data_IF_459984438033
#
_entry.id   IF_459984438033
#
_cell.length_a   1.000
_cell.length_b   1.000
_cell.length_c   1.000
_cell.angle_alpha   90.00
_cell.angle_beta   90.00
_cell.angle_gamma   90.00
#
_symmetry.space_group_name_H-M   'P 1'
#
loop_
_entity.id
_entity.type
_entity.pdbx_description
1 polymer ?
#
# COMPACT_ATOMS: atom_id res chain seq x y z
N UNK A 1 4.63 -20.33 -23.92
CA UNK A 1 4.19 -19.00 -24.23
C UNK A 1 3.70 -17.79 -24.00
N UNK A 2 3.65 -16.40 -24.36
CA UNK A 2 3.40 -15.40 -22.94
C UNK A 2 1.79 -15.70 -22.36
N UNK A 3 2.09 -14.95 -21.15
CA UNK A 3 1.01 -15.20 -20.23
C UNK A 3 0.28 -13.68 -20.25
N UNK A 4 -1.05 -13.76 -20.34
CA UNK A 4 -2.21 -12.40 -20.08
C UNK A 4 -2.60 -12.71 -19.08
N UNK A 5 -2.49 -11.29 -18.39
CA UNK A 5 -3.03 -11.32 -16.97
C UNK A 5 -3.69 -10.27 -16.91
N UNK A 6 -4.82 -10.35 -16.39
CA UNK A 6 -5.73 -9.44 -16.36
C UNK A 6 -5.36 -8.54 -14.52
N UNK A 7 -4.97 -7.31 -14.54
CA UNK A 7 -5.29 -6.99 -13.24
C UNK A 7 -6.12 -6.26 -12.86
N UNK A 8 -6.62 -6.21 -11.28
CA UNK A 8 -7.69 -5.83 -10.60
C UNK A 8 -7.39 -4.71 -10.06
N UNK A 9 -7.50 -3.30 -9.68
CA UNK A 9 -7.04 -2.89 -8.41
C UNK A 9 -8.29 -1.53 -7.90
N UNK A 10 -9.70 -2.11 -7.31
CA UNK A 10 -10.90 -0.91 -6.72
C UNK A 10 -10.52 -0.37 -5.68
N UNK A 11 -9.99 1.07 -5.87
CA UNK A 11 -10.42 1.81 -5.07
C UNK A 11 -11.88 2.69 -4.91
N UNK A 12 -11.97 3.47 -3.66
CA UNK A 12 -13.33 4.36 -3.39
C UNK A 12 -14.37 4.67 -4.46
N UNK A 13 -13.76 5.37 -5.65
CA UNK A 13 -14.69 6.17 -6.43
C UNK A 13 -13.99 5.46 -8.04
N UNK A 14 -13.46 4.41 -7.92
CA UNK A 14 -12.77 4.16 -9.07
C UNK A 14 -12.67 2.50 -9.31
N UNK A 15 -12.24 2.43 -10.38
CA UNK A 15 -11.28 0.96 -10.85
C UNK A 15 -10.10 0.87 -11.20
N UNK A 16 -8.74 1.10 -11.14
CA UNK A 16 -7.73 0.67 -12.08
C UNK A 16 -7.65 -0.43 -12.43
N UNK A 17 -7.77 -0.77 -13.65
CA UNK A 17 -7.67 -2.17 -14.30
C UNK A 17 -6.56 -2.27 -15.70
N UNK A 18 -6.17 -3.41 -15.74
CA UNK A 18 -5.03 -3.14 -16.67
C UNK A 18 -4.77 -4.78 -17.28
N UNK A 19 -4.22 -5.20 -18.55
CA UNK A 19 -3.81 -6.12 -19.51
C UNK A 19 -2.45 -5.92 -19.64
N UNK A 20 -1.85 -7.03 -19.46
CA UNK A 20 -0.32 -7.52 -19.52
C UNK A 20 -0.03 -8.76 -20.15
N UNK A 21 0.64 -8.82 -21.04
CA UNK A 21 1.63 -10.06 -21.44
C UNK A 21 3.02 -9.75 -21.22
N UNK A 22 2.98 -11.22 -20.24
CA UNK A 22 3.97 -11.01 -19.13
C UNK A 22 3.95 -9.56 -18.36
N UNK A 23 5.33 -9.15 -18.22
CA UNK A 23 5.54 -7.73 -17.63
C UNK A 23 4.86 -6.48 -18.38
N UNK A 24 4.93 -6.92 -19.82
CA UNK A 24 4.40 -5.76 -20.63
C UNK A 24 2.92 -5.10 -20.80
N UNK A 25 3.08 -3.78 -20.17
CA UNK A 25 1.25 -3.42 -20.34
C UNK A 25 0.54 -3.20 -21.69
N UNK A 26 0.31 -3.80 -21.96
CA UNK A 26 -0.74 -3.58 -23.34
C UNK A 26 -1.86 -2.64 -23.25
N UNK A 27 -2.78 -2.69 -22.32
CA UNK A 27 -3.70 -1.13 -21.67
C UNK A 27 -4.13 -1.43 -20.45
N UNK A 28 -3.97 -0.23 -20.15
CA UNK A 28 -4.57 0.29 -18.38
C UNK A 28 -5.61 1.06 -18.98
N UNK A 29 -6.78 1.56 -17.76
CA UNK A 29 -7.76 2.39 -17.91
C UNK A 29 -7.82 2.59 -15.99
N UNK A 30 -8.36 3.69 -15.82
CA UNK A 30 -9.00 4.31 -14.72
C UNK A 30 -10.60 4.32 -14.40
N UNK A 31 -11.13 3.46 -14.67
CA UNK A 31 -12.62 3.63 -14.64
C UNK A 31 -12.84 3.90 -13.30
N UNK A 32 -13.78 5.17 -13.35
CA UNK A 32 -14.41 6.14 -12.22
C UNK A 32 -15.85 5.86 -12.62
N UNK A 33 -16.25 5.47 -11.26
CA UNK A 33 -17.23 5.37 -10.33
C UNK A 33 -18.26 6.82 -10.09
N UNK A 34 -18.96 7.83 -10.88
CA UNK A 34 -19.49 8.55 -9.71
C UNK A 34 -20.21 8.37 -8.63
N UNK A 35 -20.00 9.32 -7.63
CA UNK A 35 -20.34 8.82 -6.07
C UNK A 35 -21.95 8.39 -6.33
N UNK A 36 -22.91 9.24 -7.27
CA UNK A 36 -24.01 9.12 -7.32
C UNK A 36 -24.45 7.21 -7.75
N UNK A 37 -24.05 6.78 -8.57
CA UNK A 37 -24.10 5.44 -9.04
C UNK A 37 -23.47 4.22 -7.59
N UNK A 38 -22.43 4.70 -7.33
CA UNK A 38 -21.52 4.01 -6.33
C UNK A 38 -23.09 4.31 -4.81
N UNK A 39 -23.33 5.13 -4.43
CA UNK A 39 -24.33 5.44 -3.22
C UNK A 39 -25.40 4.87 -3.50
N UNK A 40 -25.96 4.04 -4.46
CA UNK A 40 -26.96 3.68 -4.81
C UNK A 40 -26.90 2.15 -3.76
N UNK A 41 -26.15 1.33 -3.66
CA UNK A 41 -25.29 -0.04 -3.22
C UNK A 41 -25.64 0.15 -1.53
N UNK A 42 -25.74 -0.66 -0.94
CA UNK A 42 -25.87 -0.64 0.19
C UNK A 42 -24.61 -1.39 0.75
N UNK A 43 -23.93 -1.44 0.24
CA UNK A 43 -22.92 -2.13 0.71
C UNK A 43 -21.45 -2.61 -0.12
N UNK A 44 -20.26 -2.63 0.11
CA UNK A 44 -19.13 -2.42 -0.80
C UNK A 44 -19.21 -3.89 -1.34
N UNK A 45 -19.51 -4.61 -1.69
CA UNK A 45 -19.88 -6.02 -1.91
C UNK A 45 -21.09 -6.17 -3.10
N UNK A 46 -22.01 -5.42 -2.51
CA UNK A 46 -23.60 -5.02 -3.53
C UNK A 46 -22.89 -4.08 -4.94
N UNK A 47 -21.99 -3.74 -4.96
CA UNK A 47 -21.27 -3.21 -5.68
C UNK A 47 -20.66 -4.02 -7.30
N UNK A 48 -20.48 -5.93 -6.54
CA UNK A 48 -19.71 -6.64 -7.62
C UNK A 48 -20.08 -6.89 -9.03
N UNK A 49 -21.62 -6.91 -8.99
CA UNK A 49 -21.92 -7.09 -10.10
C UNK A 49 -21.66 -5.75 -11.44
N UNK A 50 -21.83 -4.85 -10.75
CA UNK A 50 -21.83 -3.42 -11.52
C UNK A 50 -20.15 -3.23 -11.79
N UNK A 51 -19.20 -3.43 -10.87
CA UNK A 51 -17.90 -3.32 -11.42
C UNK A 51 -17.51 -4.19 -12.32
N UNK A 52 -18.17 -5.37 -12.11
CA UNK A 52 -17.47 -6.44 -12.87
C UNK A 52 -18.15 -6.17 -14.21
N UNK A 53 -19.91 -5.64 -14.32
CA UNK A 53 -19.31 -5.17 -16.21
C UNK A 53 -18.93 -4.18 -16.61
N UNK A 54 -18.25 -2.95 -15.78
CA UNK A 54 -17.53 -2.21 -16.51
C UNK A 54 -16.18 -2.65 -16.96
N UNK A 55 -15.76 -3.70 -15.87
CA UNK A 55 -14.56 -4.63 -16.29
C UNK A 55 -14.41 -5.47 -17.72
N UNK A 56 -15.64 -5.67 -17.73
CA UNK A 56 -15.79 -7.05 -19.11
C UNK A 56 -16.06 -5.80 -20.50
N UNK A 57 -16.66 -4.59 -20.20
CA UNK A 57 -17.05 -3.43 -21.13
C UNK A 57 -15.63 -2.92 -21.55
N UNK A 58 -14.94 -2.77 -20.56
CA UNK A 58 -13.66 -2.03 -20.86
C UNK A 58 -12.39 -3.20 -21.62
N UNK A 59 -12.81 -4.60 -21.54
CA UNK A 59 -12.36 -5.41 -22.33
C UNK A 59 -12.46 -5.49 -23.50
N UNK A 60 -14.20 -5.49 -23.62
CA UNK A 60 -14.82 -5.26 -25.07
C UNK A 60 -14.14 -4.18 -26.00
N UNK A 61 -14.41 -2.82 -25.24
CA UNK A 61 -13.85 -1.09 -25.67
C UNK A 61 -12.23 -1.61 -26.63
N UNK A 62 -11.28 -2.66 -25.88
CA UNK A 62 -10.21 -2.77 -26.49
C UNK A 62 -9.74 -3.78 -26.76
N UNK A 63 -10.44 -4.66 -27.66
CA UNK A 63 -11.06 -5.70 -28.38
C UNK A 63 -9.84 -6.99 -27.93
N UNK A 64 -10.12 -7.11 -26.38
CA UNK A 64 -9.75 -8.14 -25.53
C UNK A 64 -10.55 -9.12 -25.70
N UNK A 65 -10.13 -10.27 -26.21
CA UNK A 65 -11.35 -11.42 -25.82
C UNK A 65 -10.94 -12.04 -24.27
N UNK A 66 -11.95 -11.80 -23.21
CA UNK A 66 -11.62 -12.97 -22.05
C UNK A 66 -11.31 -13.99 -22.17
N UNK A 67 -11.24 -14.53 -23.00
CA UNK A 67 -11.48 -16.19 -23.01
C UNK A 67 -9.59 -16.38 -23.05
N UNK A 68 -8.39 -15.12 -23.53
CA UNK A 68 -7.58 -15.34 -24.37
C UNK A 68 -6.61 -14.96 -22.70
N UNK A 69 -7.38 -14.27 -21.57
CA UNK A 69 -6.62 -14.25 -20.72
C UNK A 69 -5.77 -15.65 -19.91
N UNK A 70 -4.85 -15.49 -19.53
CA UNK A 70 -4.48 -16.82 -18.81
C UNK A 70 -4.90 -16.79 -17.35
N UNK A 71 -4.77 -15.67 -16.32
CA UNK A 71 -4.97 -15.37 -15.21
C UNK A 71 -5.87 -14.39 -14.97
N UNK A 72 -6.20 -14.56 -13.66
CA UNK A 72 -6.77 -13.09 -12.86
C UNK A 72 -6.14 -12.16 -11.60
N UNK A 73 -5.99 -11.09 -11.43
CA UNK A 73 -5.19 -10.79 -10.29
C UNK A 73 -5.54 -9.75 -9.70
N UNK A 74 -6.56 -9.50 -8.33
CA UNK A 74 -6.63 -8.64 -7.94
C UNK A 74 -6.17 -8.28 -6.53
N UNK A 75 -6.36 -7.06 -6.03
CA UNK A 75 -5.72 -6.37 -5.00
C UNK A 75 -6.28 -6.77 -3.71
N UNK A 76 -5.24 -7.50 -3.03
CA UNK A 76 -6.13 -7.83 -1.53
C UNK A 76 -6.55 -7.57 -0.68
N UNK A 77 -7.93 -7.73 -0.22
CA UNK A 77 -8.71 -6.36 0.70
C UNK A 77 -8.14 -6.77 2.27
N UNK A 78 -9.36 -6.34 3.34
CA UNK A 78 -9.00 -6.43 4.38
C UNK A 78 -9.78 -8.04 5.48
N UNK A 79 -8.77 -8.93 5.04
CA UNK A 79 -8.70 -10.13 5.12
C UNK A 79 -7.96 -10.62 6.74
N UNK A 80 -7.91 -11.18 6.90
CA UNK A 80 -7.24 -11.82 8.47
C UNK A 80 -5.77 -11.69 8.25
N UNK A 81 -4.98 -11.55 9.15
CA UNK A 81 -3.62 -10.95 9.07
C UNK A 81 -2.90 -12.73 8.79
N UNK A 82 -1.98 -12.26 7.28
CA UNK A 82 -1.60 -13.43 6.81
C UNK A 82 -0.10 -13.19 6.21
N UNK A 83 0.61 -13.82 5.97
CA UNK A 83 2.03 -13.45 5.54
C UNK A 83 1.83 -13.21 3.95
N UNK A 84 2.96 -12.42 3.68
CA UNK A 84 3.21 -11.75 2.31
C UNK A 84 3.24 -12.94 1.46
N UNK A 85 2.66 -12.69 0.17
CA UNK A 85 2.54 -13.81 -0.87
C UNK A 85 1.53 -13.43 -1.92
N UNK A 86 1.77 -14.81 -3.23
CA UNK A 86 0.84 -14.45 -3.89
C UNK A 86 -0.64 -15.67 -3.16
N UNK A 87 -1.47 -15.36 -3.12
CA UNK A 87 -2.76 -16.71 -2.50
C UNK A 87 -3.56 -16.56 -4.04
N UNK A 88 -4.01 -17.96 -3.75
CA UNK A 88 -5.31 -18.51 -4.62
C UNK A 88 -6.42 -17.61 -4.24
N UNK A 89 -7.53 -17.31 -5.00
CA UNK A 89 -8.81 -16.87 -3.58
C UNK A 89 -9.45 -17.81 -3.95
N UNK A 90 -9.63 -18.65 -2.75
CA UNK A 90 -10.74 -19.82 -1.83
C UNK A 90 -11.57 -19.20 -1.63
N UNK A 91 -12.49 -20.18 -1.56
CA UNK A 91 -13.80 -19.99 -1.07
C UNK A 91 -13.58 -19.58 0.43
N UNK A 92 -12.98 -19.74 1.08
CA UNK A 92 -12.64 -19.47 2.33
C UNK A 92 -12.09 -17.94 2.54
N UNK A 93 -10.84 -17.45 1.42
CA UNK A 93 -10.91 -16.36 1.28
C UNK A 93 -11.58 -15.25 0.97
N UNK A 94 -12.89 -16.16 -0.25
CA UNK A 94 -13.76 -15.25 -0.74
C UNK A 94 -14.84 -14.72 0.46
N UNK A 95 -15.33 -15.66 1.03
CA UNK A 95 -16.09 -15.39 2.56
C UNK A 95 -15.79 -14.31 3.28
N UNK A 96 -14.34 -14.53 3.46
CA UNK A 96 -13.84 -12.99 4.28
C UNK A 96 -13.79 -11.89 3.64
N UNK A 97 -13.22 -12.14 2.71
CA UNK A 97 -13.79 -10.30 1.76
C UNK A 97 -15.01 -9.86 1.90
N UNK A 98 -16.28 -10.91 1.71
CA UNK A 98 -17.51 -10.66 1.34
C UNK A 98 -18.24 -9.94 3.41
N UNK A 99 -17.46 -10.98 4.13
CA UNK A 99 -17.60 -10.56 5.66
C UNK A 99 -17.08 -9.53 5.75
N UNK A 100 -16.05 -9.34 5.20
CA UNK A 100 -15.26 -7.44 5.89
C UNK A 100 -14.36 -7.91 7.06
N UNK A 101 -13.98 -9.02 7.46
CA UNK A 101 -13.56 -9.51 9.07
C UNK A 101 -12.95 -8.41 9.33
N UNK A 102 -12.14 -7.73 8.65
CA UNK A 102 -11.25 -6.47 9.35
C UNK A 102 -11.85 -5.05 9.03
N UNK A 103 -12.61 -5.36 8.35
CA UNK A 103 -13.31 -3.97 7.78
C UNK A 103 -13.77 -4.16 6.37
N UNK A 104 -14.43 -3.16 5.98
CA UNK A 104 -15.56 -3.25 4.62
C UNK A 104 -14.80 -1.64 4.08
N UNK A 105 -14.04 -2.21 3.19
CA UNK A 105 -13.22 -1.53 2.16
C UNK A 105 -13.43 -1.64 0.32
N UNK A 106 -13.04 -0.95 -0.24
CA UNK A 106 -13.26 -0.83 -1.55
C UNK A 106 -12.42 -2.07 -2.18
N UNK A 107 -11.41 -2.23 -1.95
CA UNK A 107 -10.10 -3.01 -1.86
C UNK A 107 -10.39 -4.50 -1.60
N UNK A 108 -11.67 -4.83 -0.98
CA UNK A 108 -12.22 -6.50 -0.66
C UNK A 108 -12.40 -7.03 -2.29
N UNK A 109 -12.96 -6.08 -2.85
CA UNK A 109 -13.93 -6.28 -4.53
C UNK A 109 -12.63 -6.32 -5.37
N UNK A 110 -10.76 -6.70 -5.10
CA UNK A 110 -10.23 -6.74 -5.88
C UNK A 110 -10.03 -8.29 -5.89
N UNK A 111 -10.12 -9.47 -4.88
CA UNK A 111 -9.96 -10.55 -4.61
C UNK A 111 -11.49 -11.54 -5.27
N UNK A 112 -12.98 -10.56 -4.86
CA UNK A 112 -14.00 -10.53 -5.53
C UNK A 112 -14.17 -10.55 -7.15
N UNK A 113 -13.69 -9.72 -7.46
CA UNK A 113 -14.14 -9.80 -9.08
C UNK A 113 -13.05 -10.32 -9.72
N UNK A 114 -11.94 -10.84 -9.00
CA UNK A 114 -11.23 -11.59 -9.66
C UNK A 114 -11.59 -13.31 -9.84
N UNK A 115 -11.89 -13.75 -8.64
CA UNK A 115 -12.75 -14.84 -8.60
C UNK A 115 -13.68 -14.96 -9.44
N UNK A 116 -14.67 -14.01 -9.88
CA UNK A 116 -16.35 -13.75 -10.27
C UNK A 116 -15.62 -13.66 -11.78
N UNK A 117 -14.81 -13.60 -12.52
CA UNK A 117 -14.34 -13.59 -13.65
C UNK A 117 -13.43 -14.71 -13.90
N UNK A 118 -12.26 -15.07 -12.90
CA UNK A 118 -11.94 -16.62 -13.18
C UNK A 118 -12.71 -17.33 -13.80
N UNK A 119 -13.59 -17.48 -12.38
CA UNK A 119 -14.72 -18.75 -12.38
C UNK A 119 -15.89 -19.19 -13.37
N UNK A 120 -15.91 -17.35 -14.16
CA UNK A 120 -16.74 -17.53 -15.38
C UNK A 120 -15.98 -17.72 -16.43
N UNK A 121 -14.85 -17.77 -16.90
CA UNK A 121 -13.51 -18.21 -17.76
C UNK A 121 -12.93 -19.13 -17.31
N UNK A 122 -13.02 -20.02 -16.79
CA UNK A 122 -11.94 -21.31 -16.41
C UNK A 122 -10.81 -21.10 -15.83
N UNK A 123 -10.68 -19.58 -15.43
CA UNK A 123 -9.07 -19.37 -15.14
C UNK A 123 -8.54 -18.98 -13.27
N UNK A 124 -7.48 -19.06 -13.38
CA UNK A 124 -6.89 -19.35 -12.39
C UNK A 124 -7.15 -17.38 -11.61
N UNK A 125 -7.57 -17.10 -10.35
CA UNK A 125 -7.21 -16.12 -9.71
C UNK A 125 -6.88 -15.95 -8.55
N UNK A 126 -5.87 -14.64 -8.20
CA UNK A 126 -5.16 -14.49 -6.90
C UNK A 126 -5.18 -13.64 -6.72
N UNK A 127 -5.10 -13.19 -5.25
CA UNK A 127 -3.92 -12.04 -4.94
C UNK A 127 -2.66 -11.81 -4.52
N UNK A 128 -2.23 -10.48 -4.45
CA UNK A 128 -1.17 -10.64 -4.03
C UNK A 128 -0.65 -9.24 -2.85
N UNK A 129 0.10 -9.75 -1.63
CA UNK A 129 0.56 -8.97 -0.53
C UNK A 129 -0.81 -7.86 -0.16
N UNK A 130 -1.26 -8.75 0.56
CA UNK A 130 -2.72 -7.44 0.71
C UNK A 130 -2.13 -6.93 2.14
N UNK A 131 -3.14 -5.27 2.33
CA UNK A 131 -2.98 -4.38 2.95
C UNK A 131 -2.29 -5.22 4.65
N UNK A 132 -2.96 -6.03 4.56
CA UNK A 132 -2.52 -7.42 5.74
C UNK A 132 -1.77 -7.93 6.24
N UNK A 133 -1.02 -8.04 5.45
CA UNK A 133 0.61 -8.58 5.33
C UNK A 133 1.13 -8.92 6.41
N UNK A 134 1.02 -9.48 7.73
CA UNK A 134 1.57 -9.67 8.64
C UNK A 134 2.95 -10.44 9.44
N UNK A 135 4.23 -9.59 8.83
CA UNK A 135 5.36 -10.67 9.43
C UNK A 135 6.55 -10.04 10.58
N UNK A 136 5.65 -9.25 11.39
CA UNK A 136 6.29 -8.72 12.57
C UNK A 136 6.54 -9.73 13.63
N UNK A 137 7.46 -9.25 13.61
CA UNK A 137 8.17 -10.68 15.16
C UNK A 137 7.61 -9.94 16.35
N UNK A 138 7.11 -11.31 17.14
CA UNK A 138 6.55 -11.37 18.32
C UNK A 138 6.77 -9.73 19.18
N UNK A 139 8.35 -9.96 19.58
CA UNK A 139 8.86 -8.11 20.49
C UNK A 139 8.12 -7.20 19.58
N UNK A 140 7.74 -7.03 18.10
CA UNK A 140 7.59 -5.67 17.06
C UNK A 140 6.42 -5.79 17.91
N UNK A 141 5.37 -6.68 18.48
CA UNK A 141 3.77 -6.92 18.35
C UNK A 141 3.36 -5.76 19.92
N UNK A 142 4.23 -5.96 20.60
CA UNK A 142 4.53 -5.31 22.40
C UNK A 142 4.46 -3.85 22.08
N UNK A 143 3.65 -2.86 22.50
CA UNK A 143 3.26 -1.56 22.44
C UNK A 143 3.75 -0.97 23.89
N UNK A 144 3.50 -1.77 24.86
CA UNK A 144 3.67 -1.26 26.39
C UNK A 144 2.17 -1.14 27.20
N UNK A 145 1.22 -1.57 26.22
CA UNK A 145 -0.14 -1.34 26.99
C UNK A 145 -0.91 -2.84 26.33
N UNK A 146 -1.65 -4.17 26.96
CA UNK A 146 -1.66 -5.39 26.51
C UNK A 146 -3.09 -4.91 25.69
N UNK A 147 -3.95 -3.90 26.24
CA UNK A 147 -5.11 -3.62 25.50
C UNK A 147 -4.98 -3.00 23.69
N UNK A 148 -3.85 -2.74 23.63
CA UNK A 148 -3.75 -2.13 22.23
C UNK A 148 -2.32 -2.58 21.81
N UNK A 149 -2.12 -3.95 21.53
CA UNK A 149 -1.05 -4.12 20.60
C UNK A 149 -0.73 -3.90 19.06
N UNK A 150 0.81 -3.33 18.77
CA UNK A 150 0.95 -3.23 17.40
C UNK A 150 0.24 -4.23 16.39
N UNK A 151 0.01 -3.69 15.36
CA UNK A 151 -0.89 -4.09 13.99
C UNK A 151 0.19 -3.57 13.00
N UNK A 152 0.31 -4.76 11.57
CA UNK A 152 1.22 -4.68 10.39
C UNK A 152 -0.40 -4.24 9.64
N UNK A 153 0.05 -2.65 9.44
CA UNK A 153 -1.10 -2.47 8.55
C UNK A 153 -0.35 -1.32 7.43
N UNK A 154 -0.23 -1.63 6.53
CA UNK A 154 1.36 -0.56 5.46
C UNK A 154 0.80 -0.85 3.75
N UNK A 155 2.07 -0.33 3.55
CA UNK A 155 1.51 -0.86 1.67
C UNK A 155 2.50 -1.78 1.31
N UNK A 156 1.98 -2.87 1.65
CA UNK A 156 2.58 -4.24 1.38
C UNK A 156 2.91 -4.44 0.05
N UNK A 157 2.37 -4.53 -0.75
CA UNK A 157 2.30 -4.89 -2.41
C UNK A 157 3.77 -3.65 -2.28
N UNK A 158 3.40 -2.30 -2.47
CA UNK A 158 4.49 -1.74 -3.14
C UNK A 158 5.68 -2.13 -2.08
N UNK A 159 5.66 -2.34 -1.11
CA UNK A 159 6.94 -2.18 -0.55
C UNK A 159 7.52 -3.63 -1.01
N UNK A 160 6.77 -4.51 -0.91
CA UNK A 160 7.46 -5.73 -1.34
C UNK A 160 7.76 -6.04 -2.83
N UNK A 161 7.17 -5.68 -3.79
CA UNK A 161 7.32 -4.90 -5.24
C UNK A 161 8.81 -4.18 -5.42
N UNK A 162 9.21 -3.38 -4.93
CA UNK A 162 10.38 -2.38 -4.66
C UNK A 162 11.69 -3.04 -4.46
N UNK A 163 11.08 -3.65 -3.69
CA UNK A 163 12.48 -4.81 -2.78
C UNK A 163 12.79 -6.08 -3.49
N UNK A 164 11.82 -6.33 -4.34
CA UNK A 164 11.97 -7.57 -5.28
C UNK A 164 12.30 -7.27 -6.41
N UNK A 165 12.00 -5.93 -6.54
CA UNK A 165 12.58 -5.36 -7.81
C UNK A 165 14.40 -5.10 -7.90
N UNK A 166 14.72 -4.11 -6.89
CA UNK A 166 16.20 -3.45 -5.99
C UNK A 166 16.77 -5.56 -6.02
N UNK A 167 16.56 -6.40 -5.60
CA UNK A 167 16.73 -7.85 -5.89
C UNK A 167 17.27 -7.82 -6.89
N UNK A 168 16.20 -8.09 -7.97
CA UNK A 168 16.32 -8.76 -9.09
C UNK A 168 17.28 -8.01 -9.92
N UNK A 169 17.13 -6.22 -10.10
CA UNK A 169 18.39 -5.61 -10.76
C UNK A 169 19.96 -5.62 -10.13
N UNK A 170 20.05 -5.94 -8.75
CA UNK A 170 21.54 -6.54 -8.51
C UNK A 170 21.45 -7.71 -8.63
N UNK A 171 21.00 -8.90 -8.77
CA UNK A 171 21.09 -9.85 -8.82
C UNK A 171 21.60 -11.20 -7.76
N UNK A 172 20.51 -10.33 -6.73
CA UNK A 172 20.65 -11.11 -5.53
C UNK A 172 19.12 -11.50 -5.28
N UNK A 173 18.92 -12.44 -4.28
CA UNK A 173 17.33 -12.65 -3.72
C UNK A 173 16.97 -11.35 -2.53
N UNK A 174 15.38 -11.60 -2.54
CA UNK A 174 14.87 -10.69 -1.67
C UNK A 174 14.98 -11.11 -0.33
N UNK A 175 15.49 -12.42 -0.27
CA UNK A 175 15.10 -13.33 0.95
C UNK A 175 16.90 -13.59 1.29
N UNK A 176 17.66 -12.62 0.61
CA UNK A 176 19.32 -12.81 1.06
C UNK A 176 19.82 -11.31 1.69
N UNK A 177 18.53 -10.03 1.66
CA UNK A 177 18.52 -8.87 2.28
C UNK A 177 18.10 -8.72 3.35
N UNK A 178 18.68 -7.49 4.03
CA UNK A 178 18.35 -6.54 4.47
C UNK A 178 17.61 -5.05 4.49
N UNK A 179 16.60 -4.57 4.28
CA UNK A 179 16.39 -3.61 3.31
C UNK A 179 15.63 -2.40 4.34
N UNK A 180 15.60 -1.00 4.47
CA UNK A 180 14.74 -0.32 5.18
C UNK A 180 13.83 0.29 3.50
N UNK A 181 12.47 0.42 3.62
CA UNK A 181 11.96 0.69 2.12
C UNK A 181 10.35 1.88 3.13
N UNK A 182 10.97 2.86 2.18
CA UNK A 182 9.94 4.03 2.31
C UNK A 182 9.07 4.26 1.75
N UNK A 183 7.78 4.11 1.51
CA UNK A 183 6.58 4.43 1.29
C UNK A 183 6.37 5.67 1.41
N UNK A 184 6.39 6.70 0.39
CA UNK A 184 5.54 8.42 0.62
C UNK A 184 4.93 8.39 -0.19
N UNK A 185 3.87 8.36 0.23
CA UNK A 185 2.30 8.67 -0.74
C UNK A 185 1.03 9.09 0.71
N UNK A 186 -0.18 9.32 0.09
CA UNK A 186 -0.89 9.77 1.12
C UNK A 186 -0.74 9.68 2.57
N UNK A 187 0.00 8.01 3.11
CA UNK A 187 0.13 7.95 3.86
C UNK A 187 2.13 7.23 3.64
N UNK A 188 2.76 7.19 4.86
CA UNK A 188 3.76 6.97 4.76
C UNK A 188 4.21 6.10 5.49
N UNK A 189 4.73 4.78 5.08
CA UNK A 189 5.22 3.50 5.73
C UNK A 189 6.69 3.59 5.57
N UNK A 190 7.24 3.17 6.76
CA UNK A 190 8.57 2.72 6.90
C UNK A 190 9.05 0.91 7.49
N UNK A 191 9.35 0.54 6.42
CA UNK A 191 9.90 -0.97 6.82
C UNK A 191 10.71 -1.62 7.01
N UNK A 192 11.10 -2.33 8.44
CA UNK A 192 12.59 -3.30 8.49
C UNK A 192 12.23 -4.33 7.34
N UNK A 193 12.52 -4.64 6.39
CA UNK A 193 12.82 -6.07 5.93
C UNK A 193 13.89 -7.05 6.05
N UNK A 194 13.63 -8.11 6.48
CA UNK A 194 14.91 -8.56 7.04
C UNK A 194 14.77 -10.08 5.72
N UNK A 195 15.48 -10.53 5.51
CA UNK A 195 15.74 -12.22 4.81
C UNK A 195 13.88 -11.75 3.74
N UNK A 196 13.40 -11.16 3.06
CA UNK A 196 12.09 -11.25 2.40
C UNK A 196 11.40 -11.21 3.57
N UNK A 197 10.93 -10.57 4.93
CA UNK A 197 9.87 -10.69 5.60
C UNK A 197 9.70 -8.92 6.28
N UNK A 198 8.85 -8.28 6.39
CA UNK A 198 8.58 -7.04 6.99
C UNK A 198 8.78 -7.07 8.20
N UNK A 199 10.11 -7.74 9.28
CA UNK A 199 9.96 -7.75 10.42
C UNK A 199 9.98 -6.66 11.13
N UNK A 200 9.18 -5.36 11.41
CA UNK A 200 8.65 -4.27 11.94
C UNK A 200 8.00 -2.95 10.72
N UNK A 201 7.11 -2.91 11.28
CA UNK A 201 6.87 -1.20 10.55
C UNK A 201 6.09 -0.70 11.07
N UNK A 202 5.37 0.24 10.86
CA UNK A 202 4.62 1.36 11.33
C UNK A 202 2.87 1.21 11.07
N UNK A 203 2.14 0.76 12.17
CA UNK A 203 0.37 1.12 11.51
C UNK A 203 -0.21 2.53 10.53
N UNK A 204 -0.33 2.58 9.52
CA UNK A 204 -0.13 4.20 8.86
C UNK A 204 -1.77 4.38 9.02
N UNK A 205 -2.73 3.46 9.24
CA UNK A 205 -4.14 3.47 9.14
C UNK A 205 -4.53 4.37 10.39
N UNK A 206 -3.89 3.97 11.75
CA UNK A 206 -4.47 4.49 13.07
C UNK A 206 -3.61 5.33 13.63
N UNK A 207 -2.77 5.84 13.00
CA UNK A 207 -1.44 7.33 13.01
C UNK A 207 -0.58 6.74 13.96
N UNK A 208 0.40 5.77 13.73
CA UNK A 208 1.27 5.46 13.96
C UNK A 208 2.84 5.64 13.09
N UNK A 209 3.84 6.43 13.59
CA UNK A 209 5.34 6.66 13.28
C UNK A 209 5.11 8.71 12.69
N UNK A 210 5.82 8.59 11.78
CA UNK A 210 5.98 9.92 11.03
C UNK A 210 4.14 10.51 10.15
N UNK A 211 4.28 12.15 10.32
CA UNK A 211 2.89 11.97 10.13
C UNK A 211 3.06 12.13 8.56
N UNK A 212 1.97 11.99 7.59
CA UNK A 212 1.69 12.34 6.11
C UNK A 212 1.19 13.57 5.83
N UNK A 213 1.01 13.18 4.18
CA UNK A 213 0.25 14.42 3.80
C UNK A 213 -1.16 14.68 4.53
N UNK A 214 -1.88 13.92 4.63
CA UNK A 214 -3.24 13.81 5.35
C UNK A 214 -3.64 12.87 6.73
N UNK A 215 -2.60 12.83 7.30
CA UNK A 215 -2.20 12.07 8.61
C UNK A 215 -1.48 12.58 9.71
N UNK A 216 -2.08 12.57 10.75
CA UNK A 216 -0.77 13.01 12.01
C UNK A 216 0.22 12.70 12.25
N UNK A 217 0.02 11.25 12.31
CA UNK A 217 1.08 10.35 12.81
C UNK A 217 0.80 10.34 14.08
N UNK A 218 2.02 10.03 15.10
CA UNK A 218 2.29 9.72 16.42
C UNK A 218 2.57 11.27 16.72
N UNK A 219 1.27 11.56 18.02
CA UNK A 219 1.25 12.51 18.96
C UNK A 219 1.63 12.63 19.87
N UNK A 220 1.40 13.22 20.94
CA UNK A 220 1.89 12.74 22.29
C UNK A 220 0.53 12.30 23.14
N UNK A 221 0.60 11.42 23.60
CA UNK A 221 -0.52 10.58 23.61
C UNK A 221 -1.12 11.16 25.53
N UNK A 222 -0.43 11.63 26.07
CA UNK A 222 -1.09 12.55 27.24
C UNK A 222 -1.68 13.78 26.65
N UNK A 223 -1.88 13.99 25.74
CA UNK A 223 -2.40 15.62 25.07
C UNK A 223 -3.37 14.94 24.04
N UNK A 224 -3.20 14.15 23.31
CA UNK A 224 -4.19 13.20 22.77
C UNK A 224 -5.30 12.91 23.87
N UNK A 225 -4.96 12.37 24.92
CA UNK A 225 -6.16 11.98 25.93
C UNK A 225 -6.92 13.04 26.31
N UNK A 226 -6.27 14.14 26.94
CA UNK A 226 -6.69 15.30 27.03
C UNK A 226 -7.93 15.88 26.20
N UNK A 227 -7.20 15.65 24.92
CA UNK A 227 -7.94 16.36 24.13
C UNK A 227 -9.38 15.82 23.85
N UNK A 228 -9.32 14.35 24.02
CA UNK A 228 -10.48 13.15 23.81
C UNK A 228 -11.85 13.80 24.99
N UNK A 229 -11.24 13.87 26.12
CA UNK A 229 -12.17 14.30 27.50
C UNK A 229 -11.99 15.66 27.21
N UNK A 230 -12.00 16.02 26.34
CA UNK A 230 -12.48 17.80 26.93
C UNK A 230 -13.78 18.53 26.40
N UNK A 231 -14.36 17.59 26.30
CA UNK A 231 -15.65 17.74 26.03
C UNK A 231 -15.82 18.83 24.66
N UNK A 232 -14.78 19.16 23.53
CA UNK A 232 -14.61 19.67 22.57
C UNK A 232 -15.18 19.27 21.29
N UNK A 233 -14.52 17.84 21.19
CA UNK A 233 -14.57 16.72 20.04
C UNK A 233 -14.93 15.71 20.47
N UNK A 234 -15.94 14.91 19.41
CA UNK A 234 -16.51 13.84 19.39
C UNK A 234 -14.93 12.57 18.81
N UNK A 235 -15.38 11.46 19.46
CA UNK A 235 -14.25 10.36 18.65
C UNK A 235 -13.95 10.23 16.71
N UNK A 236 -15.19 10.60 16.53
CA UNK A 236 -15.36 10.54 14.78
C UNK A 236 -14.30 12.09 14.64
N UNK A 237 -14.40 12.66 15.34
CA UNK A 237 -13.95 14.41 14.75
C UNK A 237 -12.39 13.86 15.05
N UNK A 238 -12.37 13.48 16.27
CA UNK A 238 -10.40 13.44 16.62
C UNK A 238 -9.92 12.17 15.69
N UNK A 239 -10.68 11.54 15.16
CA UNK A 239 -10.30 9.94 14.41
C UNK A 239 -10.03 10.76 13.00
N UNK A 240 -10.69 12.04 12.32
CA UNK A 240 -10.77 12.25 11.25
C UNK A 240 -9.51 13.39 11.42
N UNK A 241 -9.12 14.20 12.58
CA UNK A 241 -7.70 14.79 12.32
C UNK A 241 -6.64 13.84 12.60
N UNK A 242 -6.61 12.45 13.10
CA UNK A 242 -5.59 11.26 12.93
C UNK A 242 -5.34 11.34 11.53
N UNK A 243 -6.61 10.95 10.67
CA UNK A 243 -6.86 9.99 9.61
C UNK A 243 -7.37 11.04 8.80
N UNK A 244 -6.97 11.59 7.26
CA UNK A 244 -7.82 12.92 6.38
C UNK A 244 -7.31 13.82 7.01
N UNK A 245 -7.74 14.37 8.13
CA UNK A 245 -7.23 15.73 8.17
C UNK A 245 -6.01 15.96 8.98
N UNK A 246 -4.92 15.35 9.24
CA UNK A 246 -3.98 15.37 10.06
C UNK A 246 -2.62 15.92 8.95
N UNK A 247 -1.68 16.46 9.15
CA UNK A 247 -0.49 16.68 8.37
C UNK A 247 -0.25 17.49 7.39
N UNK A 248 -0.18 17.69 6.55
CA UNK A 248 -0.01 18.91 5.57
C UNK A 248 -1.15 19.43 5.72
N UNK A 249 -2.19 18.70 5.42
CA UNK A 249 -3.56 19.11 5.46
C UNK A 249 -3.55 20.08 6.76
N UNK A 250 -3.43 19.38 7.67
CA UNK A 250 -3.88 20.23 8.79
C UNK A 250 -3.12 22.01 9.37
N UNK A 251 -1.52 22.06 8.83
CA UNK A 251 -1.35 22.87 9.00
C UNK A 251 -1.17 23.57 7.48
N UNK A 252 -0.97 23.27 6.23
CA UNK A 252 -0.78 24.18 4.91
C UNK A 252 -2.33 23.95 3.96
N UNK A 253 -3.11 23.55 4.65
CA UNK A 253 -4.71 23.48 3.81
C UNK A 253 -4.27 22.85 2.54
N UNK A 254 -3.42 21.64 2.31
CA UNK A 254 -3.00 21.18 1.09
C UNK A 254 -2.41 19.44 1.46
N UNK A 255 -2.53 18.53 0.60
CA UNK A 255 -2.09 17.29 0.63
C UNK A 255 -1.37 16.71 -0.65
N UNK A 256 -1.43 18.10 -1.04
CA UNK A 256 -0.08 17.42 -2.34
C UNK A 256 1.25 17.93 -1.99
N UNK A 257 2.33 17.18 -1.94
CA UNK A 257 3.61 17.34 -1.72
C UNK A 257 4.02 18.82 -2.86
N UNK A 258 3.45 18.68 -3.86
CA UNK A 258 4.13 19.50 -5.04
C UNK A 258 3.58 20.83 -4.79
N UNK A 259 2.49 20.92 -4.10
CA UNK A 259 1.93 22.24 -3.73
C UNK A 259 2.84 23.24 -2.76
N UNK A 260 2.97 21.95 -1.22
CA UNK A 260 3.87 22.18 -0.44
C UNK A 260 5.22 23.00 -1.08
N UNK A 261 6.34 22.09 -2.13
CA UNK A 261 7.37 22.20 -2.37
C UNK A 261 7.40 23.44 -3.26
N UNK A 262 6.58 23.93 -4.10
CA UNK A 262 5.82 25.26 -4.20
C UNK A 262 5.72 26.65 -3.29
N UNK A 263 4.89 26.02 -2.34
CA UNK A 263 5.06 27.24 -1.68
C UNK A 263 6.40 27.30 -0.86
N UNK A 264 7.37 26.65 -0.48
CA UNK A 264 8.44 26.56 -0.37
C UNK A 264 9.53 27.17 -1.32
N UNK A 265 9.14 27.19 -2.24
CA UNK A 265 10.20 28.37 -3.34
C UNK A 265 10.05 29.33 -3.79
N UNK A 266 8.49 29.42 -3.13
CA UNK A 266 7.88 31.04 -3.02
C UNK A 266 8.69 31.74 -2.34
N UNK A 267 8.99 30.84 -0.72
CA UNK A 267 9.18 31.48 0.74
C UNK A 267 8.76 31.48 1.15
N UNK A 268 7.76 30.83 1.83
CA UNK A 268 6.78 30.61 3.11
C UNK A 268 7.53 29.61 3.45
N UNK A 269 7.99 30.04 5.21
CA UNK A 269 8.42 30.13 5.91
C UNK A 269 8.00 28.74 7.16
N UNK A 270 6.46 28.65 6.74
CA UNK A 270 5.75 27.63 7.41
C UNK A 270 5.52 26.30 6.60
N UNK A 271 5.45 26.33 5.11
CA UNK A 271 5.66 25.48 4.68
C UNK A 271 6.55 24.58 4.53
N UNK A 272 8.26 25.32 4.57
CA UNK A 272 9.43 25.09 4.91
C UNK A 272 9.82 24.30 6.33
N UNK A 273 9.31 24.93 7.48
CA UNK A 273 8.97 24.09 8.56
C UNK A 273 8.42 22.49 8.65
N UNK A 274 7.39 22.85 7.82
CA UNK A 274 6.98 21.90 7.69
C UNK A 274 7.18 20.75 6.79
N UNK A 275 7.48 20.97 5.74
CA UNK A 275 8.08 20.34 4.86
C UNK A 275 9.41 19.42 5.24
N UNK A 276 10.56 20.33 6.17
CA UNK A 276 11.56 20.23 6.73
C UNK A 276 11.18 19.22 8.41
N UNK A 277 9.83 19.05 9.15
CA UNK A 277 9.83 18.10 10.32
C UNK A 277 9.24 16.93 9.44
N UNK A 278 8.40 17.15 8.24
CA UNK A 278 8.14 16.10 7.40
C UNK A 278 9.19 14.48 7.21
N UNK A 279 10.45 15.31 6.95
CA UNK A 279 11.64 14.17 6.31
C UNK A 279 12.17 14.48 7.45
N UNK A 280 12.38 14.94 8.50
CA UNK A 280 12.70 14.56 9.32
C UNK A 280 12.23 13.54 10.47
N UNK A 281 10.85 13.30 10.72
CA UNK A 281 10.17 12.42 11.07
C UNK A 281 10.29 11.17 10.46
N UNK A 282 10.26 11.30 8.86
CA UNK A 282 10.59 10.04 8.16
C UNK A 282 12.02 8.99 8.38
N UNK A 283 12.81 9.67 9.00
CA UNK A 283 14.39 9.70 8.85
C UNK A 283 15.11 9.22 9.98
N UNK A 284 13.64 9.16 11.37
CA UNK A 284 13.80 9.15 12.54
C UNK A 284 13.54 7.53 12.20
N UNK A 285 12.27 7.79 11.60
CA UNK A 285 11.44 6.50 11.57
C UNK A 285 12.49 5.08 11.09
N UNK A 286 12.91 5.98 9.74
CA UNK A 286 13.99 4.85 9.33
C UNK A 286 15.21 4.53 10.05
N UNK A 287 15.74 5.45 11.08
CA UNK A 287 16.42 5.12 11.96
C UNK A 287 16.55 4.16 13.48
N UNK A 288 15.15 3.95 13.72
CA UNK A 288 14.78 2.88 14.26
C UNK A 288 14.65 1.36 13.52
N UNK A 289 14.02 1.56 12.51
CA UNK A 289 14.16 0.14 11.19
C UNK A 289 15.34 -0.27 11.29
N UNK A 290 16.31 0.71 11.51
CA UNK A 290 18.20 0.59 11.13
C UNK A 290 18.64 -0.36 12.39
N UNK A 291 17.99 0.26 13.58
CA UNK A 291 17.97 -0.38 14.88
C UNK A 291 17.25 -1.98 15.05
N UNK A 292 16.06 -1.93 14.43
CA UNK A 292 15.54 -3.42 14.11
C UNK A 292 16.43 -4.17 13.56
N UNK A 293 16.89 -3.61 12.43
CA UNK A 293 18.05 -4.48 11.39
C UNK A 293 19.77 -4.79 12.41
N UNK A 294 19.88 -4.35 13.32
CA UNK A 294 21.08 -4.17 14.25
C UNK A 294 22.17 -3.52 13.03
N UNK A 295 21.75 -2.16 12.45
CA UNK A 295 22.66 -1.88 11.83
C UNK A 295 22.99 -2.67 10.68
N UNK A 296 22.87 -3.90 10.38
CA UNK A 296 22.75 -4.38 8.96
C UNK A 296 21.98 -3.88 8.26
N UNK A 297 21.97 -2.86 7.54
CA UNK A 297 21.27 -2.45 6.23
C UNK A 297 21.54 -2.58 4.86
N UNK A 298 21.31 -3.32 3.84
CA UNK A 298 22.06 -3.42 2.40
C UNK A 298 22.03 -1.98 1.83
N UNK A 299 20.23 -1.77 2.07
CA UNK A 299 19.68 -0.27 1.24
C UNK A 299 18.91 -0.09 2.02
N UNK A 300 18.59 1.43 1.50
CA UNK A 300 17.41 2.04 1.53
C UNK A 300 16.71 2.50 0.96
N UNK A 301 15.44 2.07 0.37
CA UNK A 301 14.95 2.21 -0.75
C UNK A 301 13.44 3.43 -0.61
N UNK A 302 13.32 4.12 -1.54
CA UNK A 302 12.37 5.17 -1.71
C UNK A 302 11.50 5.25 -2.46
N UNK A 303 10.22 5.07 -2.24
CA UNK A 303 9.22 5.11 -3.13
C UNK A 303 7.91 5.54 -3.09
N UNK A 304 6.91 5.40 -3.01
CA UNK A 304 5.68 6.26 -3.69
C UNK A 304 5.70 7.70 -4.56
N UNK A 305 4.59 8.27 -4.75
CA UNK A 305 4.61 9.77 -4.92
C UNK A 305 5.65 10.61 -4.86
N UNK A 306 5.77 10.43 -3.49
CA UNK A 306 6.50 12.28 -3.38
C UNK A 306 7.87 11.65 -3.80
N UNK A 307 8.46 10.09 -3.83
CA UNK A 307 9.80 10.42 -3.95
C UNK A 307 10.30 10.45 -5.80
N UNK A 308 9.03 11.24 -6.48
CA UNK A 308 9.60 11.68 -7.82
C UNK A 308 9.95 13.39 -7.66
N UNK A 309 10.14 13.78 -6.49
CA UNK A 309 10.97 14.97 -6.22
C UNK A 309 12.58 14.64 -5.76
N UNK A 310 13.59 15.29 -6.62
CA UNK A 310 14.48 15.35 -6.02
C UNK A 310 15.42 15.54 -5.12
N UNK A 311 14.31 16.33 -4.55
CA UNK A 311 14.92 16.73 -3.56
C UNK A 311 14.46 15.83 -1.91
N UNK A 312 13.26 14.70 -2.33
CA UNK A 312 13.32 13.75 -1.45
C UNK A 312 14.43 12.98 -1.05
N UNK A 313 15.00 12.66 -2.21
CA UNK A 313 16.57 11.95 -1.82
C UNK A 313 17.40 13.01 -1.38
N UNK A 314 17.59 13.87 -1.68
CA UNK A 314 18.82 14.90 -1.53
C UNK A 314 18.85 15.27 0.30
N UNK A 315 17.12 15.52 0.70
CA UNK A 315 17.00 15.47 2.05
C UNK A 315 17.43 14.29 3.28
N UNK A 316 16.63 13.14 2.63
CA UNK A 316 16.86 11.80 2.91
C UNK A 316 18.28 11.49 3.05
N UNK A 317 19.05 11.69 2.01
CA UNK A 317 20.28 10.81 1.97
C UNK A 317 21.18 12.02 3.29
N UNK A 318 21.01 12.90 2.93
CA UNK A 318 21.68 13.74 4.39
C UNK A 318 21.45 13.37 5.70
N UNK A 319 20.32 12.45 5.88
CA UNK A 319 20.07 12.14 6.93
C UNK A 319 20.25 10.61 7.52
N UNK A 320 19.81 9.77 6.05
CA UNK A 320 20.41 8.60 6.34
C UNK A 320 21.58 8.03 5.61
N UNK A 321 22.35 8.26 5.30
CA UNK A 321 23.01 8.07 4.44
C UNK A 321 24.55 7.28 5.08
N UNK A 322 24.58 7.67 6.25
CA UNK A 322 25.23 7.14 7.18
C UNK A 322 25.18 5.52 7.22
N UNK A 323 23.71 5.14 7.26
CA UNK A 323 22.99 3.67 7.42
C UNK A 323 23.92 2.82 6.49
N UNK A 324 23.15 3.29 5.24
CA UNK A 324 23.07 2.53 3.84
C UNK A 324 22.76 3.57 2.89
N UNK A 325 23.35 2.56 2.17
CA UNK A 325 22.99 3.84 0.44
C UNK A 325 21.61 3.86 -0.10
N UNK A 326 21.10 5.38 -0.62
CA UNK A 326 19.76 4.93 -1.03
C UNK A 326 19.50 5.15 -2.90
N UNK A 327 18.38 3.84 -3.17
CA UNK A 327 18.21 3.78 -4.07
C UNK A 327 16.24 4.25 -4.22
N UNK A 328 16.40 5.00 -5.00
CA UNK A 328 14.56 5.39 -5.65
C UNK A 328 13.75 4.90 -6.51
N UNK A 329 13.03 4.68 -6.61
CA UNK A 329 11.62 3.86 -7.22
C UNK A 329 10.43 4.44 -7.17
N UNK A 330 10.41 5.63 -8.17
CA UNK A 330 9.25 6.30 -7.78
C UNK A 330 7.89 6.17 -8.24
N UNK A 331 6.95 6.47 -7.19
CA UNK A 331 5.64 5.95 -7.79
C UNK A 331 5.34 4.45 -6.87
N UNK A 332 4.22 4.19 -7.28
CA UNK A 332 3.61 2.80 -6.68
C UNK A 332 2.95 2.24 -8.02
N UNK A 333 4.04 1.39 -8.47
CA UNK A 333 3.31 0.35 -9.88
C UNK A 333 2.34 -0.88 -9.48
N UNK A 334 1.26 -0.70 -8.88
CA UNK A 334 0.52 -1.55 -8.18
C UNK A 334 0.36 -2.18 -9.22
N UNK A 335 -0.32 -2.12 -10.12
CA UNK A 335 -0.64 -3.13 -11.35
C UNK A 335 0.39 -3.94 -11.90
N UNK A 336 1.67 -3.42 -11.89
CA UNK A 336 2.59 -4.58 -12.79
C UNK A 336 3.19 -4.64 -10.97
N UNK A 337 3.00 -4.70 -10.08
CA UNK A 337 3.25 -5.30 -8.54
C UNK A 337 2.26 -6.85 -8.53
N UNK A 338 0.88 -6.19 -8.94
CA UNK A 338 0.00 -7.25 -8.65
C UNK A 338 0.18 -8.27 -9.88
N UNK A 339 0.68 -7.81 -11.18
CA UNK A 339 1.10 -8.48 -12.38
C UNK A 339 2.02 -9.43 -12.27
N UNK A 340 3.24 -9.07 -11.62
CA UNK A 340 4.52 -9.75 -11.51
C UNK A 340 4.23 -11.03 -10.26
N UNK A 341 3.30 -10.48 -9.00
CA UNK A 341 2.95 -11.58 -8.27
C UNK A 341 2.02 -12.75 -8.76
N UNK A 342 1.50 -12.47 -10.07
CA UNK A 342 0.55 -13.74 -10.49
C UNK A 342 1.58 -14.79 -11.28
N UNK A 343 2.30 -13.55 -12.15
CA UNK A 343 3.19 -14.30 -13.03
C UNK A 343 4.43 -15.73 -12.26
N UNK A 344 4.71 -14.93 -11.36
CA UNK A 344 5.50 -16.25 -10.42
C UNK A 344 4.86 -17.40 -10.05
N UNK A 345 3.51 -17.10 -9.76
CA UNK A 345 3.19 -18.47 -9.61
C UNK A 345 2.89 -19.40 -10.55
N UNK A 346 2.51 -18.70 -11.62
CA UNK A 346 1.76 -19.00 -13.10
C UNK A 346 3.13 -19.91 -13.91
N UNK A 347 4.46 -19.50 -13.76
CA UNK A 347 5.59 -19.71 -14.38
C UNK A 347 6.43 -20.62 -13.48
N UNK A 348 5.81 -21.01 -12.18
CA UNK A 348 6.46 -21.52 -11.02
C UNK A 348 7.48 -21.38 -10.27
N UNK A 349 8.06 -19.56 -10.06
CA UNK A 349 9.15 -19.40 -9.74
C UNK A 349 8.57 -19.02 -8.04
N UNK A 350 6.97 -19.16 -8.00
CA UNK A 350 6.29 -19.36 -6.50
C UNK A 350 5.30 -20.28 -6.32
N UNK A 351 5.25 -20.66 -5.68
CA UNK A 351 4.51 -21.61 -4.56
C UNK A 351 3.32 -20.78 -4.28
N UNK A 352 1.96 -20.95 -4.88
CA UNK A 352 0.94 -20.40 -4.35
C UNK A 352 0.18 -20.43 -3.17
N UNK A 353 0.18 -19.24 -2.07
CA UNK A 353 -0.34 -20.14 -1.08
C UNK A 353 -1.93 -20.07 -0.40
N UNK A 354 -2.19 -21.03 0.44
CA UNK A 354 -3.64 -21.19 0.56
C UNK A 354 -3.72 -20.30 1.79
N UNK A 355 -4.86 -19.74 1.93
CA UNK A 355 -5.64 -19.11 2.79
C UNK A 355 -5.91 -18.99 4.33
#
# INVERSE_FOLDING_TARGET
>A
MPIKTLVINPGSTSTKVGVFEDETLLFEETLRHPTEEISKYPSIIAQKDFRKGIILDFLKEKNCDPHSLDVIVGRGGLLKPIHGGTYAVSDALLADLEKGVQGQHASNLGGILAREIGDALGKPSYIVDPVVVDELTDKARLSGMPELPRRSIFHALNQKAVARRYAKEHGARYEDLNLIVIHMGGGVSVGAHSHGKVVDVNNILDGEGCFSPERSGTVPVGDLVKMCFSGKYTQQEIYKKICGGGGFNAYLHTNDARNVEKMVEEGNAEAKLVQDAFYYQIAKDAGAMAAVLCGKVDQIILTGGIAYAPYTREILEQYLGFIAPITVYPGEDELLALCQGALRVVTGEEQAKEY
#
